data_IF_435169728877
#
_entry.id   IF_435169728877
#
_cell.length_a   1.000
_cell.length_b   1.000
_cell.length_c   1.000
_cell.angle_alpha   90.00
_cell.angle_beta   90.00
_cell.angle_gamma   90.00
#
_symmetry.space_group_name_H-M   'P 1'
#
loop_
_entity.id
_entity.type
_entity.pdbx_description
1 polymer ?
#
# COMPACT_ATOMS: atom_id res chain seq x y z
N UNK A 1 -14.96 35.11 -5.36
CA UNK A 1 -14.88 34.77 -4.21
C UNK A 1 -14.47 33.04 -4.27
N UNK A 2 -12.96 32.30 -4.38
CA UNK A 2 -12.39 31.60 -4.30
C UNK A 2 -13.01 30.82 -2.94
N UNK A 3 -13.75 29.78 -2.82
CA UNK A 3 -13.72 28.73 -1.60
C UNK A 3 -13.84 27.67 -2.42
N UNK A 4 -12.77 27.11 -3.11
CA UNK A 4 -12.26 25.90 -3.33
C UNK A 4 -12.32 24.91 -1.73
N UNK A 5 -13.55 24.71 -1.18
CA UNK A 5 -13.38 24.06 -0.38
C UNK A 5 -13.56 22.39 -0.57
N UNK A 6 -12.28 22.22 -1.08
CA UNK A 6 -12.17 20.79 -1.51
C UNK A 6 -12.07 20.01 -0.08
N UNK A 7 -12.91 19.14 -0.28
CA UNK A 7 -13.81 18.41 0.85
C UNK A 7 -12.42 17.32 1.38
N UNK A 8 -11.71 18.33 2.36
CA UNK A 8 -10.21 17.59 2.70
C UNK A 8 -10.84 16.57 3.75
N UNK A 9 -10.54 15.16 3.44
CA UNK A 9 -11.53 14.25 4.19
C UNK A 9 -10.70 14.31 5.83
N UNK A 10 -11.46 14.11 6.63
CA UNK A 10 -10.83 14.47 8.18
C UNK A 10 -10.16 13.40 8.55
N UNK A 11 -8.98 14.06 8.95
CA UNK A 11 -7.80 13.03 9.77
C UNK A 11 -8.58 11.67 9.95
N UNK A 12 -9.59 11.78 10.88
CA UNK A 12 -10.33 10.66 11.76
C UNK A 12 -10.54 9.72 10.64
N UNK A 13 -11.59 10.23 9.00
CA UNK A 13 -11.93 9.38 8.01
C UNK A 13 -10.25 8.95 7.63
N UNK A 14 -9.59 9.12 7.64
CA UNK A 14 -7.91 8.89 6.78
C UNK A 14 -7.69 7.76 8.03
N UNK A 15 -7.96 8.21 8.81
CA UNK A 15 -7.22 6.92 10.14
C UNK A 15 -8.05 5.71 10.48
N UNK A 16 -9.63 6.38 10.06
CA UNK A 16 -10.59 5.30 10.05
C UNK A 16 -10.32 4.28 8.71
N UNK A 17 -10.02 5.09 7.44
CA UNK A 17 -9.78 4.19 6.30
C UNK A 17 -8.41 3.53 6.32
N UNK A 18 -7.59 3.91 6.73
CA UNK A 18 -5.83 3.00 6.92
C UNK A 18 -6.45 1.40 7.71
N UNK A 19 -6.88 2.18 9.35
CA UNK A 19 -6.97 0.88 9.65
C UNK A 19 -7.86 0.08 9.01
N UNK A 20 -9.29 0.42 8.79
CA UNK A 20 -9.82 -0.72 7.97
C UNK A 20 -9.43 -1.66 6.90
N UNK A 21 -8.61 -0.54 5.96
CA UNK A 21 -7.93 -1.25 5.01
C UNK A 21 -7.25 -2.31 5.45
N UNK A 22 -6.14 -1.69 6.31
CA UNK A 22 -5.01 -3.14 6.99
C UNK A 22 -5.29 -3.95 7.99
N UNK A 23 -6.69 -3.68 8.06
CA UNK A 23 -7.23 -4.85 9.67
C UNK A 23 -8.03 -5.96 8.54
N UNK A 24 -8.86 -5.36 7.76
CA UNK A 24 -8.73 -6.57 6.60
C UNK A 24 -7.79 -7.17 5.97
N UNK A 25 -7.30 -6.55 5.22
CA UNK A 25 -5.80 -7.05 4.69
C UNK A 25 -4.93 -8.21 5.50
N UNK A 26 -4.90 -7.48 6.86
CA UNK A 26 -4.38 -8.37 8.00
C UNK A 26 -4.87 -9.67 7.99
N UNK A 27 -6.54 -9.63 8.29
CA UNK A 27 -7.33 -10.57 8.42
C UNK A 27 -7.10 -11.80 7.66
N UNK A 28 -6.95 -11.71 6.44
CA UNK A 28 -7.40 -12.59 5.15
C UNK A 28 -5.54 -12.65 4.82
N UNK A 29 -4.66 -11.88 4.69
CA UNK A 29 -3.17 -12.67 4.28
C UNK A 29 -2.72 -13.32 5.61
N UNK A 30 -2.70 -12.80 7.07
CA UNK A 30 -2.46 -13.62 7.90
C UNK A 30 -2.92 -15.13 8.07
N UNK A 31 -3.82 -15.45 7.49
CA UNK A 31 -4.24 -16.93 7.95
C UNK A 31 -4.10 -17.27 6.56
N UNK A 32 -4.26 -16.72 5.74
CA UNK A 32 -3.94 -17.36 3.94
C UNK A 32 -2.59 -18.01 3.85
N UNK A 33 -1.51 -16.65 4.37
CA UNK A 33 -0.04 -17.30 4.18
C UNK A 33 0.30 -18.24 5.60
N UNK A 34 -0.20 -18.14 6.64
CA UNK A 34 -0.23 -19.26 7.68
C UNK A 34 -0.36 -20.39 7.17
N UNK A 35 -1.23 -21.05 5.96
CA UNK A 35 -1.56 -22.27 5.95
C UNK A 35 -0.62 -22.35 4.72
N UNK A 36 -0.16 -21.66 4.03
CA UNK A 36 0.32 -21.60 2.65
C UNK A 36 1.83 -21.97 3.02
N UNK A 37 2.62 -21.24 4.19
CA UNK A 37 4.18 -21.81 4.88
C UNK A 37 4.10 -22.63 5.82
N UNK A 38 2.77 -23.18 6.63
CA UNK A 38 2.82 -23.70 7.34
C UNK A 38 3.20 -23.43 8.50
N UNK A 39 2.77 -22.03 9.01
CA UNK A 39 3.47 -21.51 10.05
C UNK A 39 2.35 -20.81 10.80
N UNK A 40 2.54 -20.21 11.62
CA UNK A 40 1.46 -19.07 12.86
C UNK A 40 1.19 -18.10 12.18
N UNK A 41 -0.31 -18.03 12.89
CA UNK A 41 -0.85 -16.76 11.90
C UNK A 41 -0.34 -15.23 12.41
N UNK A 42 0.43 -15.50 13.74
CA UNK A 42 0.99 -14.20 14.38
C UNK A 42 2.34 -13.85 13.95
N UNK A 43 3.02 -14.83 13.32
CA UNK A 43 4.67 -14.91 12.85
C UNK A 43 4.21 -14.08 11.50
N UNK A 44 2.91 -14.48 10.74
CA UNK A 44 2.76 -14.27 9.28
C UNK A 44 2.47 -12.77 9.73
N UNK A 45 1.46 -12.43 10.46
CA UNK A 45 0.54 -11.18 10.68
C UNK A 45 2.15 -10.39 11.28
N UNK A 46 2.99 -11.16 11.99
CA UNK A 46 3.81 -9.89 12.05
C UNK A 46 5.09 -9.79 10.87
N UNK A 47 5.62 -10.95 10.38
CA UNK A 47 5.80 -10.54 8.67
C UNK A 47 5.41 -9.78 8.11
N UNK A 48 4.03 -9.81 7.85
CA UNK A 48 3.39 -8.24 7.03
C UNK A 48 3.54 -7.02 8.05
N UNK A 49 3.49 -6.86 9.23
CA UNK A 49 3.65 -5.48 9.58
C UNK A 49 5.03 -4.95 9.08
N UNK A 50 5.95 -6.09 9.27
CA UNK A 50 7.38 -5.76 8.51
C UNK A 50 7.66 -5.12 7.86
N UNK A 51 7.17 -5.89 6.34
CA UNK A 51 7.15 -5.95 5.21
C UNK A 51 6.44 -4.48 5.00
N UNK A 52 5.50 -4.08 5.46
CA UNK A 52 4.76 -3.14 5.06
C UNK A 52 5.52 -1.59 5.96
N UNK A 53 5.97 -1.73 6.89
CA UNK A 53 7.05 -0.70 7.64
C UNK A 53 8.20 -0.28 6.80
N UNK A 54 9.22 -1.42 5.94
CA UNK A 54 10.07 -1.60 5.00
C UNK A 54 9.71 -1.01 4.13
N UNK A 55 8.65 -1.20 3.69
CA UNK A 55 7.99 -0.41 2.32
C UNK A 55 7.60 1.09 2.32
N UNK A 56 7.34 1.44 3.75
CA UNK A 56 7.48 2.73 4.35
C UNK A 56 8.86 3.87 3.89
N UNK A 57 9.57 2.64 4.86
CA UNK A 57 11.09 3.13 5.00
C UNK A 57 11.50 3.65 3.62
N UNK A 58 11.36 2.69 2.95
CA UNK A 58 11.86 2.73 1.58
C UNK A 58 11.44 3.54 1.01
N UNK A 59 9.99 3.14 0.05
CA UNK A 59 9.70 4.56 -0.52
C UNK A 59 10.08 6.25 -0.19
N UNK A 60 10.44 6.47 1.73
CA UNK A 60 11.08 7.40 1.80
C UNK A 60 12.18 7.79 1.23
N UNK A 61 13.04 6.69 1.29
CA UNK A 61 14.54 6.16 1.44
C UNK A 61 14.36 6.41 -0.05
N UNK A 62 14.19 6.36 -1.03
CA UNK A 62 13.96 6.02 -2.72
C UNK A 62 13.59 7.10 -3.29
N UNK A 63 12.43 8.02 -2.85
CA UNK A 63 12.03 9.15 -3.13
C UNK A 63 12.81 10.39 -3.06
N UNK A 64 13.78 10.40 -1.83
CA UNK A 64 14.43 11.00 -1.47
C UNK A 64 15.75 11.11 -1.71
N UNK A 65 16.39 10.15 -2.17
CA UNK A 65 17.59 9.41 -3.34
C UNK A 65 17.28 10.41 -4.54
N UNK A 66 15.63 9.65 -5.44
CA UNK A 66 15.60 10.31 -6.48
C UNK A 66 15.58 11.73 -6.83
N UNK A 67 14.76 12.44 -5.80
CA UNK A 67 14.59 13.76 -5.45
C UNK A 67 16.06 14.70 -5.87
N UNK A 68 17.21 14.09 -5.34
CA UNK A 68 18.43 14.50 -5.21
C UNK A 68 19.43 14.22 -6.22
N UNK A 69 18.96 13.17 -7.43
CA UNK A 69 19.04 12.84 -8.62
C UNK A 69 19.04 13.36 -9.36
N UNK A 70 17.54 13.75 -9.39
CA UNK A 70 16.47 14.25 -10.26
C UNK A 70 15.92 15.96 -9.76
N UNK A 71 16.21 16.91 -9.71
CA UNK A 71 16.12 18.15 -8.92
C UNK A 71 14.54 18.20 -10.16
N UNK A 72 13.66 18.34 -9.02
CA UNK A 72 12.53 18.71 -10.02
C UNK A 72 12.42 20.10 -10.56
N UNK A 73 13.43 20.95 -10.29
CA UNK A 73 13.66 22.54 -10.25
C UNK A 73 14.46 22.35 -12.10
N UNK A 74 14.90 21.04 -12.49
CA UNK A 74 16.39 21.17 -13.53
C UNK A 74 15.60 20.49 -14.71
N UNK A 75 14.97 19.49 -14.39
CA UNK A 75 14.37 18.51 -15.83
C UNK A 75 13.06 18.51 -15.60
N UNK A 76 12.51 18.37 -16.64
CA UNK A 76 11.35 18.10 -17.57
C UNK A 76 11.23 16.49 -16.92
N UNK A 77 9.84 16.56 -15.85
CA UNK A 77 9.54 14.88 -16.00
C UNK A 77 8.70 14.21 -17.14
N UNK A 78 9.73 13.55 -17.88
CA UNK A 78 9.39 12.47 -19.18
C UNK A 78 8.31 11.17 -18.98
N UNK A 79 7.67 10.87 -19.35
CA UNK A 79 7.29 9.84 -19.09
C UNK A 79 8.36 8.65 -18.98
N UNK A 80 9.38 8.64 -19.44
CA UNK A 80 10.40 7.83 -19.69
C UNK A 80 10.97 7.79 -18.10
N UNK A 81 11.36 9.20 -17.91
CA UNK A 81 12.26 9.39 -16.20
C UNK A 81 11.02 8.50 -15.34
N UNK A 82 9.41 8.67 -15.28
CA UNK A 82 8.65 8.15 -14.34
C UNK A 82 8.67 6.69 -14.38
N UNK A 83 8.65 6.23 -15.99
CA UNK A 83 9.17 4.55 -15.70
C UNK A 83 10.11 4.28 -15.42
N UNK A 84 11.18 4.57 -15.49
CA UNK A 84 12.15 3.86 -14.94
C UNK A 84 12.50 4.53 -13.61
N UNK A 85 12.08 5.52 -12.88
CA UNK A 85 11.87 5.87 -11.33
C UNK A 85 10.85 4.27 -10.97
N UNK A 86 9.77 3.93 -11.36
CA UNK A 86 8.63 3.18 -10.64
C UNK A 86 9.31 1.54 -10.82
N UNK A 87 10.33 1.56 -12.16
CA UNK A 87 11.06 0.19 -12.26
C UNK A 87 12.18 -0.06 -11.43
N UNK A 88 13.00 0.90 -11.01
CA UNK A 88 14.02 1.15 -10.33
C UNK A 88 13.24 0.63 -8.59
N UNK A 89 12.23 1.12 -8.16
CA UNK A 89 11.57 1.53 -6.67
C UNK A 89 11.07 -0.09 -6.46
N UNK A 90 10.67 -0.33 -7.09
CA UNK A 90 9.74 -2.03 -7.55
C UNK A 90 10.84 -2.78 -7.38
N UNK A 91 11.61 -2.65 -8.55
CA UNK A 91 12.67 -3.82 -8.23
C UNK A 91 13.45 -3.69 -6.78
N UNK A 92 13.99 -2.45 -6.37
CA UNK A 92 14.75 -2.44 -5.30
C UNK A 92 14.18 -2.61 -3.96
N UNK A 93 12.48 -2.51 -3.91
CA UNK A 93 11.91 -3.59 -3.15
C UNK A 93 11.72 -4.68 -3.27
N UNK A 94 11.55 -5.42 -4.24
CA UNK A 94 10.92 -6.68 -4.34
C UNK A 94 12.48 -7.49 -3.44
N UNK A 95 13.82 -6.83 -3.97
CA UNK A 95 14.56 -7.53 -3.67
C UNK A 95 14.75 -7.12 -2.14
N UNK A 96 14.44 -6.23 -1.30
CA UNK A 96 14.70 -5.80 -0.19
C UNK A 96 13.51 -6.74 0.66
N UNK A 97 12.14 -6.98 -0.09
CA UNK A 97 10.87 -8.06 0.59
C UNK A 97 11.59 -9.52 0.64
N UNK A 98 11.81 -9.51 -0.42
CA UNK A 98 12.39 -11.24 -0.69
C UNK A 98 13.61 -11.34 0.16
N UNK A 99 14.33 -10.79 0.70
CA UNK A 99 15.55 -10.55 1.08
C UNK A 99 14.64 -10.97 2.88
N UNK A 100 14.28 -10.11 3.48
CA UNK A 100 13.57 -10.49 5.00
C UNK A 100 12.70 -11.64 4.65
N UNK A 101 12.03 -12.25 4.35
CA UNK A 101 10.95 -12.69 3.64
C UNK A 101 12.02 -14.12 3.69
N UNK A 102 12.89 -13.93 3.08
CA UNK A 102 13.85 -15.33 3.20
C UNK A 102 14.43 -15.87 4.21
N UNK A 103 15.33 -14.67 5.25
CA UNK A 103 16.08 -14.67 6.30
C UNK A 103 14.96 -14.71 7.22
N UNK A 104 13.52 -13.84 7.82
CA UNK A 104 12.71 -14.02 8.88
C UNK A 104 11.81 -15.68 8.56
N UNK A 105 11.50 -16.35 7.33
CA UNK A 105 10.81 -17.71 7.58
C UNK A 105 11.69 -18.52 7.33
N UNK A 106 12.97 -18.26 7.11
CA UNK A 106 14.31 -19.51 6.72
C UNK A 106 13.62 -20.12 5.52
N UNK A 107 13.55 -19.59 4.62
CA UNK A 107 12.91 -20.36 3.31
C UNK A 107 14.06 -19.95 1.75
N UNK A 108 13.60 -20.66 0.57
CA UNK A 108 14.77 -20.03 -0.45
C UNK A 108 13.94 -18.98 -0.86
N UNK A 109 14.95 -17.90 -1.62
CA UNK A 109 14.75 -17.12 -2.24
C UNK A 109 13.41 -16.95 -3.36
N UNK A 110 13.39 -18.28 -3.86
CA UNK A 110 12.56 -18.47 -4.82
C UNK A 110 10.91 -18.88 -4.21
N UNK A 111 11.02 -19.30 -2.84
CA UNK A 111 9.54 -19.51 -2.09
C UNK A 111 9.26 -17.97 -1.97
N UNK A 112 10.33 -16.93 -1.11
CA UNK A 112 9.83 -16.06 -0.64
C UNK A 112 9.74 -14.73 -1.57
N UNK A 113 10.48 -14.97 -3.22
CA UNK A 113 9.83 -14.39 -4.28
C UNK A 113 8.34 -14.90 -4.58
N UNK A 114 7.99 -15.99 -4.01
CA UNK A 114 6.92 -16.24 -4.62
C UNK A 114 5.59 -15.60 -3.91
N UNK A 115 6.08 -15.52 -2.35
CA UNK A 115 5.53 -15.45 -1.55
C UNK A 115 5.04 -13.59 -2.22
N UNK A 116 6.08 -12.84 -2.53
CA UNK A 116 6.07 -11.25 -2.76
C UNK A 116 5.01 -11.40 -3.83
N UNK A 117 5.25 -11.86 -4.96
CA UNK A 117 3.90 -12.01 -5.99
C UNK A 117 2.91 -12.51 -5.87
N UNK A 118 2.48 -13.28 -5.15
CA UNK A 118 1.44 -13.56 -4.16
C UNK A 118 0.75 -12.54 -3.68
N UNK A 119 1.44 -11.62 -2.76
CA UNK A 119 1.16 -10.54 -1.93
C UNK A 119 0.69 -9.32 -3.13
N UNK A 120 1.56 -9.28 -3.95
CA UNK A 120 1.39 -8.39 -5.07
C UNK A 120 -0.17 -8.23 -5.96
N UNK A 121 -0.42 -9.56 -6.26
CA UNK A 121 -1.52 -9.60 -7.20
C UNK A 121 -2.27 -10.23 -6.14
N UNK A 122 -2.91 -10.17 -4.71
CA UNK A 122 -3.72 -9.83 -3.54
C UNK A 122 -3.91 -8.44 -3.79
N UNK A 123 -3.20 -7.47 -3.18
CA UNK A 123 -2.90 -6.44 -2.77
C UNK A 123 -3.45 -5.19 -3.81
N UNK A 124 -3.23 -5.58 -5.42
CA UNK A 124 -3.41 -4.45 -6.38
C UNK A 124 -4.92 -4.70 -6.57
N UNK A 125 -5.86 -6.08 -7.27
CA UNK A 125 -7.06 -5.67 -6.93
C UNK A 125 -7.55 -5.82 -5.61
N UNK A 126 -7.46 -5.84 -4.28
CA UNK A 126 -8.11 -5.78 -3.31
C UNK A 126 -7.87 -4.37 -2.86
N UNK A 127 -6.76 -3.39 -2.98
CA UNK A 127 -6.76 -2.06 -3.11
C UNK A 127 -7.77 -1.09 -3.68
N UNK A 128 -7.89 -1.75 -4.96
CA UNK A 128 -8.49 -1.28 -6.15
C UNK A 128 -9.91 -1.24 -5.44
N UNK A 129 -10.88 -2.34 -5.30
CA UNK A 129 -11.79 -3.12 -4.82
C UNK A 129 -12.33 -1.76 -3.34
N UNK A 130 -11.35 -1.86 -2.78
CA UNK A 130 -11.38 -1.22 -1.11
C UNK A 130 -11.68 0.11 -1.45
N UNK A 131 -10.89 0.66 -2.39
CA UNK A 131 -11.11 2.34 -2.67
C UNK A 131 -12.22 2.83 -3.00
N UNK A 132 -12.63 1.53 -4.15
CA UNK A 132 -13.45 2.29 -4.74
C UNK A 132 -15.03 1.26 -4.21
N UNK A 133 -15.06 0.23 -3.16
CA UNK A 133 -16.38 0.64 -2.57
C UNK A 133 -16.58 1.67 -1.21
N UNK A 134 -15.36 2.22 -0.49
CA UNK A 134 -15.57 3.16 0.25
C UNK A 134 -15.72 4.50 -0.34
N UNK A 135 -15.43 4.95 -1.38
CA UNK A 135 -15.94 6.06 -2.39
C UNK A 135 -17.41 5.80 -2.56
N UNK A 136 -17.62 4.71 -3.38
CA UNK A 136 -18.91 4.72 -3.50
C UNK A 136 -19.98 4.68 -2.40
N UNK A 137 -19.21 4.08 -0.91
CA UNK A 137 -20.08 4.22 0.51
C UNK A 137 -20.38 5.96 0.85
N UNK A 138 -18.97 6.57 0.74
CA UNK A 138 -18.84 7.64 0.96
C UNK A 138 -19.86 8.70 0.49
N UNK A 139 -19.82 8.60 -0.74
CA UNK A 139 -20.99 9.56 -1.74
C UNK A 139 -22.34 9.27 -1.40
N UNK A 140 -22.71 7.92 -1.22
CA UNK A 140 -24.17 7.55 -0.52
C UNK A 140 -24.10 8.68 0.26
N UNK A 141 -23.48 8.46 1.33
CA UNK A 141 -23.88 8.74 2.70
C UNK A 141 -23.73 10.44 2.64
N UNK A 142 -22.72 11.16 2.16
CA UNK A 142 -22.84 12.02 1.93
C UNK A 142 -24.33 13.09 0.96
N UNK A 143 -24.81 12.11 0.00
CA UNK A 143 -26.17 12.36 -0.72
C UNK A 143 -27.60 12.56 0.31
N UNK A 144 -27.17 11.62 1.10
CA UNK A 144 -27.90 11.35 2.55
C UNK A 144 -28.11 12.15 3.41
N UNK A 145 -26.64 12.80 3.63
CA UNK A 145 -25.95 13.88 4.75
C UNK A 145 -27.24 15.21 3.89
N UNK A 146 -26.96 15.35 2.62
CA UNK A 146 -27.29 16.59 2.11
C UNK A 146 -28.79 16.86 2.20
N UNK A 147 -29.38 15.72 1.50
CA UNK A 147 -31.06 15.57 1.50
C UNK A 147 -31.69 15.74 2.82
N UNK A 148 -30.85 15.29 4.06
CA UNK A 148 -31.84 15.87 5.48
C UNK A 148 -31.49 17.32 5.57
N UNK A 149 -30.48 18.08 5.45
CA UNK A 149 -30.26 19.15 5.83
C UNK A 149 -30.96 20.33 4.78
N UNK A 150 -31.69 19.75 3.72
CA UNK A 150 -32.48 20.42 2.48
C UNK A 150 -34.27 20.55 2.92
N UNK A 151 -34.45 19.39 3.45
CA UNK A 151 -35.66 18.88 3.72
C UNK A 151 -36.16 19.66 5.69
#
# INVERSE_FOLDING_TARGET
>A
MQHDTVQRRSLMERIFHAVCFEGIATAVLAPTTAWLMQRSVLEMGGLTILLATTAMIWNIIYNALFDRLWPSHLVKRTAKVRAFHALGFESGFIVIGVSIVAYVLNVSLLQAFTLEIGFFLFFLPYTMFYNWAYDTLRERVMKRRQQRVTA
#
